data_IF_057671466054
#
_entry.id   IF_057671466054
#
_cell.length_a   1.000
_cell.length_b   1.000
_cell.length_c   1.000
_cell.angle_alpha   90.00
_cell.angle_beta   90.00
_cell.angle_gamma   90.00
#
_symmetry.space_group_name_H-M   'P 1'
#
loop_
_entity.id
_entity.type
_entity.pdbx_description
1 polymer ?
#
# COMPACT_ATOMS: atom_id res chain seq x y z
N UNK A 1 -5.00 -2.54 2.48
CA UNK A 1 -4.86 -2.71 0.76
C UNK A 1 -5.60 -4.08 1.37
N UNK A 2 -6.28 -4.33 0.58
CA UNK A 2 -7.26 -5.48 0.12
C UNK A 2 -6.25 -6.69 -0.59
N UNK A 3 -6.07 -8.43 -0.67
CA UNK A 3 -5.63 -9.22 -0.94
C UNK A 3 -6.19 -9.10 -2.63
N UNK A 4 -5.08 -8.99 -3.30
CA UNK A 4 -5.60 -9.11 -5.20
C UNK A 4 -5.65 -10.57 -5.21
N UNK A 5 -6.78 -11.04 -5.70
CA UNK A 5 -7.28 -12.57 -6.34
C UNK A 5 -6.15 -12.79 -7.42
N UNK A 6 -5.83 -13.87 -7.45
CA UNK A 6 -4.85 -14.29 -8.93
C UNK A 6 -5.64 -14.51 -10.13
N UNK A 7 -5.42 -14.19 -11.32
CA UNK A 7 -5.77 -14.72 -12.42
C UNK A 7 -4.76 -15.63 -12.99
N UNK A 8 -5.35 -16.13 -13.88
CA UNK A 8 -3.72 -17.31 -14.59
C UNK A 8 -4.29 -17.31 -16.34
N UNK A 9 -3.49 -16.60 -16.46
CA UNK A 9 -3.61 -16.40 -18.33
C UNK A 9 -3.05 -17.63 -19.05
N UNK A 10 -2.39 -18.63 -18.26
CA UNK A 10 -2.05 -20.24 -18.68
C UNK A 10 -2.92 -21.08 -18.15
N UNK A 11 -4.17 -20.97 -18.05
CA UNK A 11 -5.35 -21.43 -17.21
C UNK A 11 -6.23 -20.51 -18.36
N UNK A 12 -6.13 -19.56 -19.26
CA UNK A 12 -6.77 -19.17 -20.30
C UNK A 12 -6.93 -19.58 -21.35
N UNK A 13 -5.34 -19.72 -21.68
CA UNK A 13 -4.68 -20.13 -22.82
C UNK A 13 -5.18 -21.48 -23.07
N UNK A 14 -5.08 -22.49 -22.00
CA UNK A 14 -5.21 -23.80 -21.61
C UNK A 14 -6.75 -24.22 -22.67
N UNK A 15 -7.52 -23.58 -21.89
CA UNK A 15 -9.36 -23.21 -22.23
C UNK A 15 -9.37 -23.24 -23.01
N UNK A 16 -8.95 -22.22 -24.21
CA UNK A 16 -9.21 -21.97 -25.33
C UNK A 16 -7.97 -22.63 -26.46
N UNK A 17 -7.21 -23.71 -25.99
CA UNK A 17 -6.91 -24.57 -26.79
C UNK A 17 -7.42 -25.89 -26.55
N UNK A 18 -8.18 -26.07 -25.22
CA UNK A 18 -9.10 -27.35 -25.45
C UNK A 18 -10.09 -27.11 -26.12
N UNK A 19 -10.81 -25.98 -26.14
CA UNK A 19 -12.18 -25.80 -27.25
C UNK A 19 -11.84 -25.77 -28.69
N UNK A 20 -10.81 -25.39 -29.33
CA UNK A 20 -10.17 -25.24 -30.51
C UNK A 20 -9.91 -27.10 -30.61
N UNK A 21 -9.29 -28.28 -29.65
CA UNK A 21 -8.94 -28.89 -30.10
C UNK A 21 -10.53 -30.61 -30.07
N UNK A 22 -11.54 -29.94 -28.99
CA UNK A 22 -12.57 -30.13 -28.98
C UNK A 22 -13.26 -30.57 -30.95
N UNK A 23 -13.30 -28.91 -31.28
CA UNK A 23 -13.88 -28.65 -32.55
C UNK A 23 -13.07 -29.78 -33.57
N UNK A 24 -11.75 -29.96 -33.47
CA UNK A 24 -11.35 -30.43 -34.63
C UNK A 24 -10.91 -32.35 -34.19
N UNK A 25 -11.16 -32.60 -33.33
CA UNK A 25 -10.48 -34.00 -32.96
C UNK A 25 -11.53 -34.37 -31.65
N UNK A 26 -12.69 -34.88 -31.72
CA UNK A 26 -13.58 -35.43 -30.35
C UNK A 26 -12.64 -36.25 -29.71
N UNK A 27 -11.75 -37.28 -30.52
CA UNK A 27 -11.26 -38.20 -29.80
C UNK A 27 -9.65 -38.16 -29.77
N UNK A 28 -8.31 -37.00 -29.48
CA UNK A 28 -7.58 -36.86 -29.37
C UNK A 28 -6.24 -37.71 -28.32
N UNK A 29 -5.96 -39.04 -28.92
CA UNK A 29 -5.15 -39.42 -28.39
C UNK A 29 -3.66 -39.67 -29.07
N UNK A 30 -2.42 -39.17 -28.43
CA UNK A 30 -1.46 -39.08 -28.83
C UNK A 30 -0.45 -40.02 -28.37
N UNK A 31 -0.83 -40.69 -28.04
CA UNK A 31 0.13 -41.84 -26.69
C UNK A 31 0.79 -41.49 -25.77
N UNK A 32 1.38 -41.89 -24.19
CA UNK A 32 1.79 -41.30 -23.35
C UNK A 32 1.44 -40.50 -22.46
N UNK A 33 -0.03 -40.81 -22.02
CA UNK A 33 -0.79 -40.48 -21.14
C UNK A 33 -1.22 -38.72 -22.00
N UNK A 34 -0.86 -38.28 -23.26
CA UNK A 34 -1.78 -37.15 -23.82
C UNK A 34 -2.75 -37.51 -24.51
N UNK A 35 -3.73 -37.14 -23.32
CA UNK A 35 -5.20 -37.55 -24.21
C UNK A 35 -6.03 -37.10 -23.57
N UNK A 36 -6.78 -36.46 -24.98
CA UNK A 36 -8.03 -35.15 -24.19
C UNK A 36 -8.19 -34.64 -22.61
N UNK A 37 -9.72 -36.11 -22.31
CA UNK A 37 -9.26 -36.73 -20.98
C UNK A 37 -8.09 -35.93 -19.84
N UNK A 38 -7.22 -36.35 -19.71
CA UNK A 38 -5.96 -35.62 -18.98
C UNK A 38 -5.75 -34.48 -18.86
N UNK A 39 -5.85 -33.79 -20.31
CA UNK A 39 -5.62 -32.26 -20.30
C UNK A 39 -6.94 -31.66 -19.74
N UNK A 40 -8.56 -32.30 -19.54
CA UNK A 40 -9.47 -31.59 -19.20
C UNK A 40 -9.33 -31.43 -17.77
N UNK A 41 -8.88 -33.07 -17.41
CA UNK A 41 -8.93 -32.65 -15.97
C UNK A 41 -8.26 -32.17 -15.41
N UNK A 42 -6.25 -32.21 -16.07
CA UNK A 42 -5.74 -30.84 -15.36
C UNK A 42 -5.88 -29.50 -15.18
N UNK A 43 -7.18 -29.07 -16.54
CA UNK A 43 -7.47 -27.87 -16.34
C UNK A 43 -8.62 -27.95 -15.47
N UNK A 44 -9.97 -28.58 -14.77
CA UNK A 44 -10.55 -28.64 -13.66
C UNK A 44 -9.76 -28.60 -12.42
N UNK A 45 -8.56 -29.33 -12.23
CA UNK A 45 -7.90 -29.64 -11.24
C UNK A 45 -7.16 -27.97 -11.20
N UNK A 46 -6.73 -27.35 -11.97
CA UNK A 46 -5.74 -26.05 -11.68
C UNK A 46 -7.15 -25.17 -11.41
N UNK A 47 -8.16 -25.08 -12.08
CA UNK A 47 -9.38 -23.94 -11.93
C UNK A 47 -9.77 -24.50 -10.42
N UNK A 48 -10.20 -25.68 -9.93
CA UNK A 48 -10.64 -25.65 -8.48
C UNK A 48 -9.74 -25.41 -7.57
N UNK A 49 -8.40 -25.29 -7.37
CA UNK A 49 -7.39 -25.02 -6.64
C UNK A 49 -7.15 -23.23 -7.15
N UNK A 50 -7.57 -22.94 -7.95
CA UNK A 50 -7.05 -21.09 -8.13
C UNK A 50 -8.59 -20.00 -7.61
N UNK A 51 -9.30 -21.12 -7.64
CA UNK A 51 -10.94 -20.92 -6.80
C UNK A 51 -10.19 -20.99 -5.29
N UNK A 52 -9.76 -22.35 -5.05
CA UNK A 52 -9.76 -22.37 -3.29
C UNK A 52 -8.75 -21.35 -3.16
N UNK A 53 -7.44 -21.36 -3.53
CA UNK A 53 -6.64 -19.73 -3.31
C UNK A 53 -7.33 -18.84 -3.26
N UNK A 54 -8.05 -18.40 -4.26
CA UNK A 54 -9.10 -17.10 -4.15
C UNK A 54 -9.85 -16.80 -2.72
N UNK A 55 -10.48 -17.43 -2.18
CA UNK A 55 -11.19 -17.92 -1.41
C UNK A 55 -10.24 -17.83 -0.60
N UNK A 56 -9.37 -18.85 -0.10
CA UNK A 56 -8.70 -18.04 0.97
C UNK A 56 -7.99 -16.56 1.09
N UNK A 57 -7.66 -15.95 0.46
CA UNK A 57 -6.98 -14.75 0.60
C UNK A 57 -8.08 -13.72 0.53
N UNK A 58 -9.50 -14.41 0.28
CA UNK A 58 -10.61 -13.36 0.27
C UNK A 58 -11.25 -13.87 2.65
N UNK A 59 -10.80 -14.64 3.31
CA UNK A 59 -10.77 -14.70 3.99
C UNK A 59 -9.75 -14.64 4.97
N UNK A 60 -8.74 -14.29 4.43
CA UNK A 60 -7.45 -13.29 4.99
C UNK A 60 -7.91 -12.10 5.21
N UNK A 61 -7.99 -11.49 3.84
CA UNK A 61 -8.75 -10.08 3.98
C UNK A 61 -9.91 -9.53 5.13
N UNK A 62 -10.70 -10.62 5.24
CA UNK A 62 -12.18 -10.63 6.23
C UNK A 62 -11.13 -10.56 7.97
N UNK A 63 -10.40 -11.82 7.61
CA UNK A 63 -9.85 -11.79 9.42
C UNK A 63 -8.84 -10.26 9.55
N UNK A 64 -8.24 -9.95 8.66
CA UNK A 64 -7.10 -8.75 8.54
C UNK A 64 -8.58 -7.77 9.02
N UNK A 65 -9.22 -7.96 8.80
CA UNK A 65 -10.05 -6.24 8.42
C UNK A 65 -11.14 -6.19 10.31
N UNK A 66 -11.66 -7.45 10.53
CA UNK A 66 -11.99 -7.67 11.84
C UNK A 66 -11.40 -7.61 12.81
N UNK A 67 -9.68 -8.04 12.54
CA UNK A 67 -8.59 -7.72 13.72
C UNK A 67 -8.42 -6.37 13.96
N UNK A 68 -8.28 -5.54 12.79
CA UNK A 68 -8.09 -4.15 12.88
C UNK A 68 -9.62 -3.49 13.70
N UNK A 69 -10.15 -3.87 13.30
CA UNK A 69 -11.54 -3.34 14.02
C UNK A 69 -11.41 -3.54 15.32
N UNK A 70 -11.01 -4.98 15.88
CA UNK A 70 -11.26 -4.90 17.18
C UNK A 70 -9.73 -4.63 18.12
N UNK A 71 -8.77 -3.84 17.20
CA UNK A 71 -7.72 -3.63 17.90
C UNK A 71 -7.78 -1.89 18.15
N UNK A 72 -9.01 -1.60 17.54
CA UNK A 72 -8.70 -0.04 17.71
C UNK A 72 -9.76 -0.21 18.91
N UNK A 73 -10.98 -0.99 19.01
CA UNK A 73 -11.68 -0.80 20.22
C UNK A 73 -11.28 -1.60 21.35
N UNK A 74 -9.91 -2.47 21.65
CA UNK A 74 -9.33 -2.69 22.53
C UNK A 74 -7.95 -1.08 22.98
N UNK A 75 -7.86 -0.34 22.13
CA UNK A 75 -7.20 0.74 22.28
C UNK A 75 -8.08 1.87 22.88
N UNK A 76 -9.61 2.07 22.41
CA UNK A 76 -9.90 2.88 22.80
C UNK A 76 -10.62 2.65 24.51
N UNK A 77 -10.26 1.30 24.92
CA UNK A 77 -10.65 0.22 26.45
C UNK A 77 -10.07 0.99 27.10
N UNK A 78 -8.34 0.54 26.32
CA UNK A 78 -7.20 0.93 26.97
C UNK A 78 -7.27 2.40 27.64
N UNK A 79 -7.25 3.63 26.93
CA UNK A 79 -7.11 4.19 26.98
C UNK A 79 -7.72 4.94 28.47
N UNK A 80 -9.55 4.57 27.98
CA UNK A 80 -10.32 4.49 29.53
C UNK A 80 -9.78 4.03 30.02
N UNK A 81 -9.38 2.62 30.69
CA UNK A 81 -9.01 2.06 31.39
C UNK A 81 -7.76 3.41 32.27
N UNK A 82 -7.02 3.67 31.33
CA UNK A 82 -5.77 4.29 32.15
C UNK A 82 -6.36 6.05 32.46
N UNK A 83 -7.37 6.01 32.12
CA UNK A 83 -8.08 7.75 32.43
C UNK A 83 -8.81 7.21 33.42
N UNK A 84 -9.23 6.26 33.90
CA UNK A 84 -10.26 5.86 35.24
C UNK A 84 -9.33 5.84 36.14
N UNK A 85 -8.05 4.84 36.15
CA UNK A 85 -6.85 4.60 36.93
C UNK A 85 -5.73 5.81 37.39
N UNK A 86 -5.90 7.49 36.25
CA UNK A 86 -5.51 8.36 36.27
C UNK A 86 -6.21 9.56 37.34
N UNK A 87 -7.85 8.95 36.92
CA UNK A 87 -9.22 9.65 37.85
C UNK A 87 -8.83 9.37 39.14
N UNK A 88 -8.49 7.99 39.94
CA UNK A 88 -8.84 7.76 40.89
C UNK A 88 -7.08 7.46 42.08
N UNK A 89 -6.49 7.30 41.30
CA UNK A 89 -5.22 7.39 42.12
C UNK A 89 -4.33 8.88 41.69
N UNK A 90 -4.80 9.39 40.20
CA UNK A 90 -3.73 10.81 40.29
C UNK A 90 -2.96 10.29 39.29
N UNK A 91 -2.41 10.95 38.15
CA UNK A 91 -1.06 11.22 37.19
C UNK A 91 0.37 11.02 37.66
N UNK A 92 0.11 11.38 39.29
CA UNK A 92 1.62 10.97 40.02
C UNK A 92 1.61 9.65 40.67
N UNK A 93 0.79 8.62 40.54
CA UNK A 93 0.79 7.97 41.60
C UNK A 93 1.80 6.84 40.74
N UNK A 94 2.17 5.05 41.65
CA UNK A 94 2.83 4.90 41.61
C UNK A 94 1.95 3.39 40.61
N UNK A 95 0.48 3.52 41.10
CA UNK A 95 -0.66 2.59 40.37
C UNK A 95 -0.57 3.20 38.73
N UNK A 96 -0.76 4.28 39.00
CA UNK A 96 -0.70 5.01 37.40
C UNK A 96 0.47 4.41 36.31
N UNK A 97 1.54 4.60 37.25
CA UNK A 97 2.87 3.67 36.42
C UNK A 97 2.63 2.79 36.41
N UNK A 98 2.09 1.95 37.14
CA UNK A 98 2.09 0.44 37.16
C UNK A 98 1.15 -0.23 35.98
N UNK A 99 0.17 0.46 35.49
CA UNK A 99 -0.93 0.50 34.83
C UNK A 99 -0.61 1.05 33.10
N UNK A 100 0.59 1.30 32.96
CA UNK A 100 1.53 1.90 31.70
C UNK A 100 1.23 3.46 31.93
N UNK A 101 1.55 4.14 32.33
CA UNK A 101 1.27 5.41 31.91
C UNK A 101 2.38 6.34 32.45
N UNK A 102 2.67 7.23 31.99
CA UNK A 102 3.94 7.92 32.10
C UNK A 102 3.86 9.06 33.01
N UNK A 103 4.60 9.63 33.55
CA UNK A 103 4.85 10.13 34.98
C UNK A 103 4.26 12.17 33.60
N UNK A 104 4.29 12.81 34.66
CA UNK A 104 4.00 14.16 33.57
C UNK A 104 5.93 14.68 33.93
N UNK A 105 6.07 14.57 35.17
CA UNK A 105 7.50 15.03 36.17
C UNK A 105 8.17 14.38 35.00
N UNK A 106 8.27 13.22 34.43
CA UNK A 106 9.19 12.56 33.50
C UNK A 106 9.31 12.97 32.18
N UNK A 107 8.25 14.07 31.97
CA UNK A 107 8.25 14.89 30.57
C UNK A 107 9.68 15.85 30.73
N UNK A 108 10.86 15.24 30.64
CA UNK A 108 11.80 16.26 30.66
C UNK A 108 11.76 17.18 29.18
N UNK A 109 11.02 18.51 28.75
CA UNK A 109 11.06 18.59 28.06
C UNK A 109 12.48 19.35 27.70
N UNK A 110 13.78 18.79 26.86
CA UNK A 110 14.75 18.83 26.39
C UNK A 110 14.75 20.35 25.89
N UNK A 111 15.23 21.37 26.25
CA UNK A 111 15.15 22.37 25.73
C UNK A 111 16.03 23.12 24.95
N UNK A 112 15.70 22.73 23.75
CA UNK A 112 17.16 22.94 22.43
C UNK A 112 17.18 24.09 22.51
N UNK A 113 18.11 24.63 23.10
CA UNK A 113 18.79 25.68 23.13
C UNK A 113 18.72 26.29 21.66
N UNK A 114 18.03 27.36 21.35
CA UNK A 114 18.36 28.51 20.28
C UNK A 114 19.28 29.25 20.46
N UNK A 115 20.85 28.98 19.56
CA UNK A 115 21.58 29.92 19.70
C UNK A 115 20.95 31.24 18.93
N UNK A 116 21.26 32.35 19.50
CA UNK A 116 20.66 33.65 18.61
C UNK A 116 21.81 33.59 17.41
N UNK A 117 21.38 33.12 16.61
CA UNK A 117 21.77 33.74 14.89
C UNK A 117 22.05 35.20 14.55
N UNK A 118 23.38 35.48 15.57
CA UNK A 118 23.57 37.15 15.02
C UNK A 118 23.33 37.25 13.63
N UNK A 119 22.66 38.53 13.20
CA UNK A 119 22.15 38.60 12.18
C UNK A 119 23.40 40.23 11.58
N UNK A 120 24.28 39.51 10.90
CA UNK A 120 25.24 40.37 10.42
C UNK A 120 25.07 40.56 9.11
N UNK A 121 24.11 41.86 8.52
CA UNK A 121 24.86 42.92 8.12
C UNK A 121 24.88 42.38 6.57
N UNK A 122 23.81 42.95 5.48
CA UNK A 122 23.44 43.24 4.34
C UNK A 122 24.52 44.34 3.85
N UNK A 123 25.84 44.08 3.26
CA UNK A 123 26.97 45.08 2.40
C UNK A 123 26.65 45.20 0.65
N UNK A 124 25.70 45.85 0.11
CA UNK A 124 25.77 46.07 -0.83
C UNK A 124 27.17 47.10 -1.66
N UNK A 125 27.81 46.38 -2.67
CA UNK A 125 28.38 46.85 -3.06
C UNK A 125 28.12 46.64 -4.85
N UNK A 126 27.82 47.47 -5.17
CA UNK A 126 27.70 47.99 -6.85
C UNK A 126 29.13 47.94 -7.72
N UNK A 127 28.79 47.75 -8.64
CA UNK A 127 30.07 47.19 -9.43
C UNK A 127 30.18 46.60 -11.05
N UNK A 128 29.62 46.78 -12.60
CA UNK A 128 29.99 46.92 -13.65
C UNK A 128 30.62 45.94 -14.22
N UNK A 129 29.73 45.46 -14.96
CA UNK A 129 29.95 44.88 -16.95
C UNK A 129 31.04 44.00 -17.16
N UNK A 130 30.06 42.67 -17.63
CA UNK A 130 31.03 42.39 -19.00
C UNK A 130 29.55 42.24 -19.89
N UNK A 131 29.50 42.79 -20.60
CA UNK A 131 28.43 42.80 -22.16
C UNK A 131 29.13 41.65 -22.94
N UNK A 132 28.18 40.34 -23.15
CA UNK A 132 28.45 39.14 -24.45
C UNK A 132 26.98 39.49 -24.78
N UNK A 133 26.67 39.84 -26.18
CA UNK A 133 25.59 39.71 -27.05
C UNK A 133 25.63 38.30 -27.88
N UNK A 134 24.64 37.58 -27.58
CA UNK A 134 23.81 37.36 -29.28
C UNK A 134 22.42 36.86 -29.69
N UNK A 135 22.05 36.90 -30.14
CA UNK A 135 20.55 37.05 -30.42
C UNK A 135 19.95 35.72 -31.30
N UNK A 136 18.91 35.83 -31.25
CA UNK A 136 17.64 35.51 -32.39
C UNK A 136 16.97 33.89 -31.72
N UNK A 137 15.62 34.02 -32.33
CA UNK A 137 14.50 34.82 -32.86
C UNK A 137 13.29 33.61 -32.33
N UNK A 138 12.54 34.08 -32.12
CA UNK A 138 11.20 33.79 -31.98
C UNK A 138 10.31 32.63 -33.39
N UNK A 139 9.39 32.02 -32.69
CA UNK A 139 8.03 31.75 -33.05
C UNK A 139 7.34 30.72 -32.46
N UNK A 140 5.93 31.11 -31.85
CA UNK A 140 5.20 30.53 -31.55
C UNK A 140 3.92 31.45 -32.58
N UNK A 141 3.14 30.13 -33.20
CA UNK A 141 1.96 30.00 -34.63
C UNK A 141 1.21 29.09 -33.83
N UNK A 142 0.55 29.96 -33.15
CA UNK A 142 -1.23 29.80 -32.68
C UNK A 142 -1.90 30.23 -34.46
N UNK A 143 -2.58 29.04 -34.67
CA UNK A 143 -3.60 29.19 -36.08
C UNK A 143 -4.79 28.44 -35.38
N UNK A 144 -6.09 29.44 -35.41
CA UNK A 144 -7.32 28.94 -35.36
C UNK A 144 -8.05 29.41 -36.35
N UNK A 145 -8.47 28.86 -36.84
CA UNK A 145 -10.17 29.07 -38.03
C UNK A 145 -9.88 27.92 -38.48
N UNK A 146 -11.52 27.37 -39.20
CA UNK A 146 -12.72 27.85 -38.60
C UNK A 146 -13.90 27.04 -39.21
N UNK A 147 -15.15 26.57 -38.91
CA UNK A 147 -16.37 26.46 -39.62
C UNK A 147 -16.32 25.48 -41.08
#
# INVERSE_FOLDING_TARGET
MAYQKRRSATLEKAQARLRGLRTLLAALQLGNGLTLQNYAALIEAVTALLEAHNLALAEADRTRIELAEMEVSLSALSSRILSAVAATYGKDSKEYELAGGKFPSNYRRTKKQLEPTSLNEFQVSNGTSNVASSNGSATNGTTRVNS
#
